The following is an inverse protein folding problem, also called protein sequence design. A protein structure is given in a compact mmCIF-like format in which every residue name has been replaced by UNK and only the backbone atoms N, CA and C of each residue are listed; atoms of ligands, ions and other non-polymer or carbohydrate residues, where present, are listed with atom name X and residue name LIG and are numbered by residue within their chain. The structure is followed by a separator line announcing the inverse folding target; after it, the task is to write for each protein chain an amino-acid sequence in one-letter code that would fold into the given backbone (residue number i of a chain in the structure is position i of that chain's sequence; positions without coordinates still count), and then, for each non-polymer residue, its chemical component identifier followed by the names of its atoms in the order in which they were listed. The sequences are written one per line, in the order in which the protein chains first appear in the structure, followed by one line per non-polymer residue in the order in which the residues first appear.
data_IF_877110812809
#
_entry.id   IF_877110812809
#
_cell.length_a   1.000
_cell.length_b   1.000
_cell.length_c   1.000
_cell.angle_alpha   90.00
_cell.angle_beta   90.00
_cell.angle_gamma   90.00
#
_symmetry.space_group_name_H-M   'P 1'
#
loop_
_entity.id
_entity.type
_entity.pdbx_description
1 polymer ?
#
# COMPACT_ATOMS: atom_id res chain seq x y z
N UNK A 1 -14.53 -4.78 20.10
CA UNK A 1 -13.30 -5.45 20.40
C UNK A 1 -12.21 -5.07 19.79
N UNK A 2 -11.18 -4.72 20.41
CA UNK A 2 -10.24 -4.22 19.40
C UNK A 2 -9.17 -5.50 19.32
N UNK A 3 -9.23 -5.29 17.61
CA UNK A 3 -8.42 -6.35 16.90
C UNK A 3 -7.31 -6.25 17.17
N UNK A 4 -6.55 -7.54 17.54
CA UNK A 4 -5.42 -8.13 17.94
C UNK A 4 -4.41 -8.38 16.34
N UNK A 5 -3.66 -7.70 16.13
CA UNK A 5 -2.67 -7.90 14.87
C UNK A 5 -1.65 -8.60 15.09
N UNK A 6 -1.10 -9.52 13.96
CA UNK A 6 0.36 -9.42 14.03
C UNK A 6 1.29 -8.47 13.28
N UNK A 7 2.68 -8.23 13.17
CA UNK A 7 3.01 -8.29 12.21
C UNK A 7 4.76 -9.32 11.78
N UNK A 8 4.32 -9.59 10.54
CA UNK A 8 5.61 -10.53 10.19
C UNK A 8 6.29 -9.83 9.42
N UNK A 9 7.43 -9.11 9.59
CA UNK A 9 8.95 -8.58 8.36
C UNK A 9 8.36 -7.36 8.81
N UNK A 10 9.37 -6.33 10.03
CA UNK A 10 9.53 -5.15 10.07
C UNK A 10 10.30 -4.41 9.46
N UNK A 11 10.31 -4.49 8.20
CA UNK A 11 10.76 -3.41 7.42
C UNK A 11 10.22 -1.98 6.68
N UNK A 12 9.97 -1.67 5.70
CA UNK A 12 8.85 -0.35 5.86
C UNK A 12 7.72 0.04 6.12
N UNK A 13 6.84 -0.93 5.00
CA UNK A 13 5.69 -0.88 5.44
C UNK A 13 5.63 -1.65 7.31
N UNK A 14 6.18 -2.17 7.37
CA UNK A 14 5.53 -3.05 9.01
C UNK A 14 5.50 -2.22 10.26
N UNK A 15 7.02 -1.21 9.45
CA UNK A 15 7.22 -0.69 10.39
C UNK A 15 5.84 0.65 10.84
N UNK A 16 5.76 1.10 9.49
CA UNK A 16 4.46 2.45 8.84
C UNK A 16 3.06 2.11 9.48
N UNK A 17 2.65 0.29 9.13
CA UNK A 17 1.68 -0.06 9.84
C UNK A 17 1.51 -0.29 11.79
N UNK A 18 2.66 -0.52 11.71
CA UNK A 18 2.49 0.09 13.22
C UNK A 18 2.33 1.15 13.99
N UNK A 19 3.73 2.00 13.37
CA UNK A 19 3.30 3.55 13.59
C UNK A 19 1.63 4.08 13.31
N UNK A 20 1.13 3.50 12.61
CA UNK A 20 -0.35 4.19 12.33
C UNK A 20 -1.45 3.48 13.09
N UNK A 21 -1.22 2.09 13.20
CA UNK A 21 -1.84 1.46 14.52
C UNK A 21 -1.85 2.11 15.65
N UNK A 22 -0.77 2.95 16.38
CA UNK A 22 -0.76 3.62 17.38
C UNK A 22 -1.54 4.56 17.10
N UNK A 23 -2.11 5.19 16.16
CA UNK A 23 -2.79 6.82 16.26
C UNK A 23 -4.26 6.11 15.89
N UNK A 24 -4.83 4.62 16.00
CA UNK A 24 -5.64 3.82 16.14
C UNK A 24 -6.25 3.19 17.26
N UNK A 25 -7.62 3.22 17.58
CA UNK A 25 -8.48 2.75 19.02
C UNK A 25 -9.12 1.45 18.46
N UNK A 26 -8.77 1.07 17.30
CA UNK A 26 -9.73 -0.44 17.35
C UNK A 26 -8.40 -1.34 16.46
N UNK A 27 -7.30 -0.56 16.31
CA UNK A 27 -6.41 -2.27 16.26
C UNK A 27 -5.26 -2.14 17.08
N UNK A 28 -4.72 -2.59 18.06
CA UNK A 28 -3.67 -3.30 18.38
C UNK A 28 -2.89 -4.60 18.10
N UNK A 29 -1.72 -3.44 18.03
CA UNK A 29 -0.73 -4.70 18.06
C UNK A 29 0.16 -5.83 18.56
N UNK A 30 0.04 -6.75 18.74
CA UNK A 30 0.20 -7.44 19.49
C UNK A 30 1.38 -8.30 19.81
N UNK A 31 1.89 -8.31 18.42
CA UNK A 31 3.19 -9.43 17.93
C UNK A 31 3.95 -8.71 16.78
N UNK A 32 5.28 -9.22 17.15
CA UNK A 32 6.45 -8.20 16.00
C UNK A 32 6.68 -9.50 15.53
N UNK A 33 7.06 -9.86 14.03
CA UNK A 33 8.53 -11.29 13.97
C UNK A 33 9.45 -10.42 12.73
N UNK A 34 10.86 -10.25 13.11
CA UNK A 34 11.62 -9.97 12.10
C UNK A 34 13.05 -10.39 12.69
N UNK A 35 14.44 -10.60 11.73
CA UNK A 35 15.10 -11.30 12.12
C UNK A 35 16.53 -10.64 12.73
N UNK A 36 15.55 -9.18 13.36
CA UNK A 36 16.81 -8.41 14.35
C UNK A 36 16.47 -7.92 15.16
N UNK A 37 17.34 -7.91 16.20
CA UNK A 37 17.67 -8.04 17.51
C UNK A 37 16.56 -6.49 18.41
N UNK A 38 16.04 -6.89 19.31
CA UNK A 38 14.88 -5.73 19.71
C UNK A 38 15.44 -4.50 19.89
N UNK A 39 16.74 -4.33 20.14
CA UNK A 39 17.84 -2.93 20.63
C UNK A 39 17.51 -1.96 18.91
N UNK A 40 17.85 -3.24 18.25
CA UNK A 40 17.76 -2.69 16.94
C UNK A 40 16.40 -2.18 16.02
N UNK A 41 15.48 -3.22 16.60
CA UNK A 41 13.93 -2.58 16.11
C UNK A 41 13.30 -1.68 16.95
N UNK A 42 13.77 -1.15 17.83
CA UNK A 42 13.75 0.21 18.65
C UNK A 42 14.05 1.21 18.46
N UNK A 43 15.45 1.37 17.96
CA UNK A 43 16.19 2.17 17.19
C UNK A 43 15.23 2.25 15.95
N UNK A 44 15.16 1.48 14.84
CA UNK A 44 14.21 1.67 13.37
C UNK A 44 13.18 2.36 14.01
N UNK A 45 12.22 1.95 14.85
CA UNK A 45 10.80 2.46 15.29
C UNK A 45 11.24 3.70 15.90
N UNK A 46 12.24 3.82 16.62
CA UNK A 46 11.98 5.52 16.60
C UNK A 46 12.52 6.69 15.86
N UNK A 47 13.34 6.23 15.10
CA UNK A 47 14.07 7.42 13.97
C UNK A 47 13.60 6.42 12.34
N UNK A 48 13.39 8.16 11.86
CA UNK A 48 13.30 7.61 10.61
C UNK A 48 13.02 8.78 9.98
N UNK A 49 14.01 8.71 8.55
CA UNK A 49 14.57 10.29 7.67
C UNK A 49 13.04 10.68 7.40
N UNK A 50 11.87 9.82 6.59
CA UNK A 50 10.94 10.29 5.85
C UNK A 50 9.76 10.84 6.75
N UNK A 51 9.78 10.10 8.10
CA UNK A 51 8.09 10.08 8.90
C UNK A 51 8.90 10.46 10.00
N UNK A 52 9.54 11.28 10.52
CA UNK A 52 10.74 11.80 11.63
C UNK A 52 10.14 10.57 12.56
N UNK A 53 11.22 11.32 14.09
CA UNK A 53 10.57 10.57 15.56
C UNK A 53 9.45 9.95 15.70
N UNK A 54 9.34 8.78 15.99
CA UNK A 54 8.19 8.15 16.87
C UNK A 54 7.51 9.16 17.93
N UNK A 55 6.00 9.44 17.73
CA UNK A 55 5.79 10.45 18.69
C UNK A 55 4.88 9.18 19.33
N UNK A 56 5.66 9.01 20.98
CA UNK A 56 5.40 8.10 21.92
C UNK A 56 6.57 7.31 22.73
N UNK A 57 6.28 6.69 23.97
CA UNK A 57 7.38 6.12 24.20
C UNK A 57 7.91 4.71 23.69
N UNK A 58 9.32 4.56 23.72
CA UNK A 58 9.89 3.20 23.04
C UNK A 58 10.87 2.84 24.17
N UNK A 59 10.78 1.62 24.43
CA UNK A 59 11.22 1.39 25.90
C UNK A 59 11.88 -0.41 25.75
N UNK A 60 12.92 -0.84 26.28
CA UNK A 60 13.23 -2.04 26.17
C UNK A 60 13.16 -2.68 28.24
N UNK A 61 12.44 -3.24 28.00
CA UNK A 61 12.05 -3.94 29.69
C UNK A 61 12.77 -5.31 29.55
N UNK A 62 13.36 -6.09 30.19
CA UNK A 62 13.36 -7.43 30.66
C UNK A 62 13.82 -8.22 28.89
N UNK A 63 14.02 -7.60 28.24
CA UNK A 63 14.28 -7.94 26.49
C UNK A 63 13.05 -7.69 25.68
N UNK A 64 12.44 -6.97 26.23
CA UNK A 64 10.64 -6.82 25.28
C UNK A 64 10.95 -5.30 25.02
N UNK A 65 10.12 -5.22 23.75
CA UNK A 65 9.95 -4.32 23.11
C UNK A 65 8.45 -3.23 23.92
N UNK A 66 8.99 -2.10 24.33
CA UNK A 66 7.86 -1.39 25.34
C UNK A 66 7.25 -0.41 24.46
N UNK A 67 6.14 -0.32 23.87
CA UNK A 67 5.59 1.05 23.34
C UNK A 67 4.53 1.44 23.98
N UNK A 68 4.41 2.64 24.28
CA UNK A 68 3.27 3.10 25.03
C UNK A 68 2.69 2.63 26.08
N UNK A 69 3.87 2.13 27.13
CA UNK A 69 3.30 1.19 27.95
C UNK A 69 2.85 0.08 27.48
N UNK A 70 2.75 -0.56 27.04
CA UNK A 70 2.08 -1.96 26.21
C UNK A 70 3.23 -2.69 25.58
N UNK A 71 3.45 -3.57 26.58
CA UNK A 71 4.34 -4.85 26.32
C UNK A 71 4.30 -5.88 24.89
N UNK A 72 5.23 -5.65 23.22
CA UNK A 72 5.09 -6.32 22.58
C UNK A 72 5.88 -7.39 22.29
N UNK A 73 5.22 -8.39 22.00
CA UNK A 73 6.20 -10.16 21.84
C UNK A 73 7.17 -9.80 20.83
N UNK A 74 8.27 -10.06 20.67
CA UNK A 74 8.92 -9.32 19.66
C UNK A 74 9.66 -11.46 19.13
N UNK A 75 9.35 -11.38 18.85
CA UNK A 75 10.56 -13.31 17.94
C UNK A 75 11.08 -12.75 16.17
N UNK A 76 11.91 -13.86 16.52
CA UNK A 76 13.05 -13.78 15.47
C UNK A 76 13.13 -15.11 14.56
N UNK A 77 11.72 -15.78 14.24
CA UNK A 77 11.18 -17.02 13.63
C UNK A 77 11.46 -16.70 11.79
N UNK A 78 11.96 -17.93 11.17
CA UNK A 78 11.75 -17.50 9.59
C UNK A 78 10.74 -18.39 9.32
N UNK A 79 10.34 -19.39 9.81
CA UNK A 79 8.95 -20.05 9.39
C UNK A 79 7.83 -19.95 10.05
N UNK A 80 6.70 -19.28 9.63
CA UNK A 80 5.67 -18.60 9.70
C UNK A 80 4.82 -19.43 11.06
N UNK A 81 4.98 -21.02 10.82
CA UNK A 81 3.92 -22.06 11.31
C UNK A 81 4.89 -22.05 12.58
N UNK A 82 6.26 -21.76 13.00
CA UNK A 82 6.68 -21.16 14.75
C UNK A 82 6.41 -19.98 15.12
N UNK A 83 5.63 -18.74 14.85
CA UNK A 83 5.43 -17.82 15.24
C UNK A 83 4.21 -17.70 16.51
N UNK A 84 3.65 -19.05 16.88
CA UNK A 84 3.03 -18.84 17.70
C UNK A 84 1.83 -17.45 18.17
N UNK A 85 0.93 -17.52 17.22
CA UNK A 85 0.27 -16.30 16.90
C UNK A 85 -0.72 -16.04 18.22
N UNK A 86 -1.87 -17.95 17.97
CA UNK A 86 -2.62 -18.17 19.01
C UNK A 86 -2.03 -17.68 20.89
N UNK A 87 -0.67 -17.67 21.15
CA UNK A 87 0.10 -17.05 22.54
C UNK A 87 -0.24 -15.85 22.67
N UNK A 88 -0.21 -14.75 22.02
CA UNK A 88 -0.59 -13.48 22.02
C UNK A 88 -1.65 -12.77 21.62
N UNK A 89 -2.71 -13.55 20.95
CA UNK A 89 -3.97 -13.95 20.92
C UNK A 89 -3.85 -12.75 19.02
N UNK A 90 -3.09 -12.83 18.37
CA UNK A 90 -3.30 -12.37 16.67
C UNK A 90 -4.58 -12.81 16.27
N UNK A 91 -5.00 -12.67 15.92
CA UNK A 91 -5.93 -13.09 15.11
C UNK A 91 -6.06 -12.66 13.59
N UNK A 92 -5.50 -11.47 13.25
CA UNK A 92 -5.06 -11.09 12.24
C UNK A 92 -3.77 -10.75 11.60
N UNK A 93 -3.12 -11.34 10.63
CA UNK A 93 -1.49 -11.21 10.43
C UNK A 93 -1.08 -10.04 9.27
N UNK A 94 -0.39 -9.13 9.51
CA UNK A 94 -0.22 -8.72 8.25
C UNK A 94 1.38 -9.04 7.80
N UNK A 95 1.56 -9.54 6.63
CA UNK A 95 2.54 -10.34 5.98
C UNK A 95 3.23 -9.01 5.37
N UNK A 96 4.07 -8.63 6.08
CA UNK A 96 5.44 -7.31 5.08
C UNK A 96 6.47 -7.64 5.14
N UNK A 97 6.98 -9.09 4.75
CA UNK A 97 8.18 -9.74 4.32
C UNK A 97 8.80 -9.44 2.73
N UNK A 98 7.25 -9.46 2.24
CA UNK A 98 7.26 -9.84 0.56
C UNK A 98 8.07 -11.13 0.20
N UNK A 99 7.70 -12.10 1.30
CA UNK A 99 8.11 -13.75 0.93
C UNK A 99 6.88 -14.76 1.01
N UNK A 100 6.31 -14.80 1.67
CA UNK A 100 5.19 -15.22 1.72
C UNK A 100 3.86 -14.67 1.05
N UNK A 101 3.95 -14.49 -0.29
CA UNK A 101 2.72 -14.02 -1.06
C UNK A 101 1.99 -14.91 -1.58
N UNK A 102 1.89 -16.53 -0.91
CA UNK A 102 0.66 -17.05 -1.67
C UNK A 102 -0.08 -17.67 -0.71
N UNK A 103 -1.09 -18.42 -0.83
CA UNK A 103 -1.92 -18.91 0.25
C UNK A 103 -1.03 -19.94 0.77
N UNK A 104 -0.22 -20.84 0.08
CA UNK A 104 0.10 -22.20 0.30
C UNK A 104 1.27 -21.24 1.66
N UNK A 105 2.87 -20.18 0.95
CA UNK A 105 3.52 -19.90 1.77
C UNK A 105 3.38 -19.18 3.01
N UNK A 106 1.68 -18.69 3.12
CA UNK A 106 1.49 -17.82 4.27
C UNK A 106 0.69 -18.64 5.23
N UNK A 107 0.29 -19.98 4.32
CA UNK A 107 -0.39 -20.67 5.35
C UNK A 107 0.23 -21.32 7.05
N UNK A 108 1.18 -21.16 6.79
CA UNK A 108 2.05 -21.32 8.13
C UNK A 108 1.81 -20.08 8.91
N UNK A 109 1.36 -19.13 8.67
CA UNK A 109 0.70 -18.06 9.82
C UNK A 109 -0.69 -18.61 10.46
N UNK A 110 -1.13 -19.51 9.84
CA UNK A 110 -2.65 -20.11 9.86
C UNK A 110 -2.80 -21.45 11.00
N UNK A 111 -1.00 -22.16 10.83
CA UNK A 111 -0.83 -23.06 11.63
C UNK A 111 -0.13 -22.73 12.75
N UNK A 112 -0.06 -21.18 12.91
CA UNK A 112 0.61 -20.70 14.06
C UNK A 112 -0.65 -19.74 15.38
N UNK A 113 -1.89 -19.87 14.40
CA UNK A 113 -2.73 -19.64 15.11
C UNK A 113 -3.62 -18.51 15.41
N UNK A 114 -3.08 -17.66 13.89
CA UNK A 114 -3.78 -16.26 13.29
C UNK A 114 -5.10 -17.48 12.54
N UNK A 115 -6.20 -16.31 12.91
CA UNK A 115 -7.45 -16.81 11.63
C UNK A 115 -7.48 -16.07 10.24
N UNK A 116 -6.50 -14.90 9.88
CA UNK A 116 -7.08 -14.08 9.22
C UNK A 116 -5.51 -13.39 8.62
N UNK A 117 -4.43 -13.61 7.63
CA UNK A 117 -3.64 -13.24 6.80
C UNK A 117 -3.73 -12.22 5.73
N UNK A 118 -3.25 -10.87 5.57
CA UNK A 118 -3.05 -9.40 4.59
C UNK A 118 -1.66 -9.51 4.50
N UNK A 119 -1.66 -9.65 2.85
CA UNK A 119 -0.60 -9.55 2.32
C UNK A 119 -0.36 -8.35 1.44
N UNK A 120 0.91 -7.59 2.59
CA UNK A 120 1.57 -5.80 2.05
C UNK A 120 1.47 -6.10 0.70
N UNK A 121 1.68 -6.87 0.07
CA UNK A 121 1.99 -6.59 -1.34
C UNK A 121 0.81 -7.45 -2.68
N UNK A 122 1.26 -7.23 -4.28
CA UNK A 122 0.50 -7.98 -4.76
C UNK A 122 0.63 -9.65 -4.22
N UNK A 123 -0.02 -10.23 -4.60
CA UNK A 123 -0.21 -11.68 -4.60
C UNK A 123 0.06 -12.28 -5.46
N UNK A 124 0.65 -13.78 -5.29
CA UNK A 124 1.44 -14.55 -6.77
C UNK A 124 0.66 -15.32 -6.76
N UNK A 125 -0.30 -15.66 -6.56
CA UNK A 125 -1.24 -16.64 -7.13
C UNK A 125 -2.56 -16.01 -7.16
N UNK A 126 -4.00 -16.90 -6.86
CA UNK A 126 -5.07 -16.30 -7.04
C UNK A 126 -5.64 -15.73 -5.81
N UNK A 127 -5.08 -15.37 -4.58
CA UNK A 127 -5.25 -14.66 -3.55
C UNK A 127 -5.88 -13.36 -3.74
N UNK A 128 -7.30 -13.27 -3.31
CA UNK A 128 -8.27 -11.95 -3.97
C UNK A 128 -7.33 -10.58 -3.70
N UNK A 129 -7.22 -10.25 -4.10
CA UNK A 129 -6.66 -8.43 -4.23
C UNK A 129 -7.90 -7.08 -3.67
N UNK A 130 -7.89 -6.62 -2.80
CA UNK A 130 -8.58 -5.50 -1.99
C UNK A 130 -7.54 -4.05 -2.37
N UNK A 131 -8.89 -3.36 -2.81
CA UNK A 131 -8.28 -1.28 -3.04
C UNK A 131 -9.45 -0.83 -1.64
N UNK A 132 -9.23 -0.39 -1.05
CA UNK A 132 -10.54 -0.03 -0.07
C UNK A 132 -10.79 1.35 -1.05
N UNK A 133 -12.49 1.18 -0.94
CA UNK A 133 -13.45 1.72 -1.52
C UNK A 133 -13.74 1.71 -3.20
N UNK A 134 -13.14 0.64 -3.29
CA UNK A 134 -12.96 0.07 -5.22
C UNK A 134 -13.36 -1.17 -5.01
N UNK A 135 -13.60 -2.58 -3.94
CA UNK A 135 -13.93 -3.56 -3.70
C UNK A 135 -13.93 -4.41 -3.05
N UNK A 136 -13.97 -3.83 -1.71
CA UNK A 136 -13.67 -4.12 -0.64
C UNK A 136 -14.94 -4.44 -0.02
N UNK A 137 -15.98 -4.09 -0.78
CA UNK A 137 -17.62 -4.68 -0.45
C UNK A 137 -17.97 -6.19 -0.93
N UNK A 138 -16.80 -6.73 -2.52
CA UNK A 138 -16.89 -8.05 -2.63
C UNK A 138 -15.68 -9.04 -1.21
N UNK A 139 -15.55 -8.61 -0.42
CA UNK A 139 -15.32 -9.43 0.70
C UNK A 139 -16.23 -10.35 0.96
N UNK A 140 -15.68 -11.99 1.27
CA UNK A 140 -16.56 -12.80 1.29
C UNK A 140 -16.07 -13.14 2.70
N UNK A 141 -16.96 -13.47 3.80
CA UNK A 141 -16.78 -13.41 5.32
C UNK A 141 -16.28 -15.42 5.45
N UNK A 142 -15.14 -15.23 6.21
CA UNK A 142 -14.23 -16.20 6.00
C UNK A 142 -13.78 -16.37 5.11
N UNK A 143 -12.63 -15.52 4.26
CA UNK A 143 -11.34 -15.53 3.24
C UNK A 143 -10.46 -15.02 4.33
N UNK A 144 -9.68 -16.34 4.35
CA UNK A 144 -8.53 -16.47 5.54
C UNK A 144 -7.08 -15.40 4.78
N UNK A 145 -7.08 -15.39 3.52
CA UNK A 145 -5.72 -14.90 2.83
C UNK A 145 -6.47 -13.85 1.82
N UNK A 146 -5.87 -12.40 2.07
CA UNK A 146 -6.24 -11.52 1.35
C UNK A 146 -4.99 -10.55 0.76
N UNK A 147 -4.74 -9.80 -0.24
CA UNK A 147 -3.74 -8.98 -0.75
C UNK A 147 -4.15 -7.67 -0.77
N UNK A 148 -3.43 -6.56 -0.38
CA UNK A 148 -4.09 -5.26 -0.44
C UNK A 148 -3.18 -4.35 -1.12
N UNK A 149 -2.97 -5.28 -2.63
CA UNK A 149 -2.46 -4.69 -3.73
C UNK A 149 -0.84 -4.19 -3.51
N UNK A 150 -0.74 -3.23 -4.18
CA UNK A 150 0.71 -2.45 -4.93
C UNK A 150 0.11 -1.21 -3.44
N UNK A 151 1.23 -0.30 -3.71
CA UNK A 151 0.72 1.23 -3.16
C UNK A 151 0.36 1.75 -4.79
N UNK A 152 1.34 1.73 -5.98
CA UNK A 152 0.70 2.35 -6.97
C UNK A 152 -0.76 1.78 -7.79
N UNK A 153 -1.08 0.26 -7.34
CA UNK A 153 -2.60 -0.35 -7.67
C UNK A 153 -3.77 0.36 -6.46
N UNK A 154 -3.34 1.27 -5.56
CA UNK A 154 -4.09 1.81 -4.77
C UNK A 154 -4.24 3.49 -4.68
N UNK A 155 -2.89 3.81 -5.65
CA UNK A 155 -3.40 4.93 -6.37
C UNK A 155 -4.45 5.14 -7.34
N UNK A 156 -3.93 4.43 -8.76
CA UNK A 156 -4.98 4.03 -9.61
C UNK A 156 -5.89 3.22 -9.70
N UNK A 157 -6.15 2.81 -9.20
CA UNK A 157 -7.39 2.06 -8.89
C UNK A 157 -8.59 3.41 -8.83
N UNK A 158 -8.35 4.46 -7.46
CA UNK A 158 -9.59 4.93 -7.26
C UNK A 158 -10.14 5.85 -8.66
N UNK A 159 -8.83 6.32 -8.95
CA UNK A 159 -9.09 7.67 -10.27
C UNK A 159 -9.70 6.41 -11.64
N UNK A 160 -9.22 5.38 -11.69
CA UNK A 160 -9.67 4.60 -12.67
C UNK A 160 -11.20 4.20 -12.51
N UNK A 161 -11.67 3.83 -11.54
CA UNK A 161 -13.11 3.50 -10.79
C UNK A 161 -13.81 4.72 -11.66
N UNK A 162 -13.84 6.01 -11.13
CA UNK A 162 -14.01 7.23 -11.15
C UNK A 162 -14.37 7.13 -12.77
N UNK A 163 -13.36 7.44 -13.79
CA UNK A 163 -13.46 7.38 -15.01
C UNK A 163 -14.15 6.36 -16.08
N UNK A 164 -14.02 5.28 -15.11
CA UNK A 164 -14.40 3.86 -15.80
C UNK A 164 -16.24 3.81 -15.66
N UNK A 165 -16.29 4.70 -14.27
CA UNK A 165 -17.72 4.42 -14.06
C UNK A 165 -18.74 5.58 -14.89
N UNK A 166 -18.25 6.83 -14.77
CA UNK A 166 -18.75 7.74 -15.58
C UNK A 166 -18.78 8.19 -16.91
N UNK A 167 -17.17 7.64 -17.76
CA UNK A 167 -17.05 7.80 -19.10
C UNK A 167 -16.67 6.53 -19.77
N UNK A 168 -16.22 5.86 -19.12
CA UNK A 168 -15.88 4.49 -19.20
C UNK A 168 -14.21 4.29 -19.94
N UNK A 169 -14.00 3.72 -19.52
CA UNK A 169 -12.27 3.67 -20.37
C UNK A 169 -12.35 2.69 -21.02
N UNK A 170 -11.74 2.84 -22.61
CA UNK A 170 -11.45 1.83 -23.85
C UNK A 170 -10.11 1.27 -23.51
N UNK A 171 -9.34 2.08 -23.01
CA UNK A 171 -7.45 1.30 -23.06
C UNK A 171 -7.15 2.27 -22.43
N UNK A 172 -6.07 2.44 -21.97
CA UNK A 172 -5.10 3.14 -21.50
C UNK A 172 -3.61 2.56 -20.89
N UNK A 173 -2.69 3.58 -20.66
CA UNK A 173 -1.45 3.35 -20.26
C UNK A 173 -0.78 4.23 -18.87
N UNK A 174 -0.52 3.57 -18.04
CA UNK A 174 0.01 4.05 -16.75
C UNK A 174 1.55 4.22 -16.97
N UNK A 175 2.26 5.41 -16.24
CA UNK A 175 3.32 5.56 -16.03
C UNK A 175 3.23 6.20 -14.16
N UNK A 176 4.21 5.36 -13.49
CA UNK A 176 4.40 5.81 -12.38
C UNK A 176 5.43 6.58 -11.97
N UNK A 177 5.60 7.88 -11.92
CA UNK A 177 6.91 8.28 -11.05
C UNK A 177 7.23 7.69 -10.05
N UNK A 178 8.23 7.03 -9.56
CA UNK A 178 7.65 6.01 -8.23
C UNK A 178 8.87 6.21 -7.29
N UNK A 179 9.22 6.77 -6.12
CA UNK A 179 9.76 6.67 -5.12
C UNK A 179 10.92 5.59 -5.20
N UNK A 180 12.07 5.75 -4.44
CA UNK A 180 13.08 4.63 -4.09
C UNK A 180 12.90 3.68 -3.31
N UNK A 181 12.57 2.33 -3.22
CA UNK A 181 12.48 1.60 -2.81
C UNK A 181 13.60 0.39 -2.23
N UNK A 182 13.72 0.21 -0.78
CA UNK A 182 14.95 -0.38 -0.22
C UNK A 182 15.47 -1.52 -0.78
N UNK A 183 14.60 -2.18 -2.50
CA UNK A 183 15.19 -3.15 -3.18
C UNK A 183 16.36 -2.75 -4.21
N UNK A 184 16.39 -1.20 -4.21
CA UNK A 184 17.54 -0.54 -4.79
C UNK A 184 19.37 -0.60 -4.82
N UNK A 185 19.70 -0.35 -5.69
CA UNK A 185 21.32 -0.03 -4.86
C UNK A 185 21.90 1.21 -4.69
N UNK A 186 22.15 1.57 -3.58
CA UNK A 186 22.77 2.93 -3.23
C UNK A 186 23.86 3.28 -3.95
N UNK A 187 24.78 2.60 -4.56
CA UNK A 187 25.71 2.57 -5.16
C UNK A 187 25.65 1.29 -6.67
N UNK A 188 26.37 2.02 -7.73
CA UNK A 188 26.15 0.48 -8.63
C UNK A 188 26.75 -0.66 -8.33
N UNK A 189 25.52 -1.90 -8.64
CA UNK A 189 25.70 -3.11 -8.11
C UNK A 189 25.50 -3.88 -8.96
N UNK A 190 25.62 -5.48 -8.78
CA UNK A 190 25.11 -6.65 -9.50
C UNK A 190 23.67 -6.90 -9.19
N UNK A 191 22.76 -6.78 -10.28
CA UNK A 191 21.48 -6.82 -10.14
C UNK A 191 21.59 -8.16 -11.24
N UNK A 192 21.11 -9.47 -10.87
CA UNK A 192 21.04 -10.36 -12.22
C UNK A 192 19.86 -10.30 -12.89
N UNK A 193 18.55 -10.13 -12.52
CA UNK A 193 17.25 -9.77 -12.61
C UNK A 193 16.71 -9.01 -13.17
N UNK A 194 17.46 -7.76 -12.75
CA UNK A 194 17.16 -6.46 -13.31
C UNK A 194 18.26 -5.77 -13.17
N UNK A 195 19.14 -5.45 -14.03
CA UNK A 195 20.40 -4.82 -14.13
C UNK A 195 19.81 -3.32 -14.05
N UNK A 196 18.81 -2.63 -14.59
CA UNK A 196 18.48 -1.17 -14.16
C UNK A 196 18.58 -0.76 -13.20
N UNK A 197 17.93 -1.79 -12.09
CA UNK A 197 17.36 -1.65 -10.44
C UNK A 197 19.15 -2.29 -9.59
N UNK A 198 20.17 -2.46 -10.59
CA UNK A 198 21.09 -2.96 -10.27
C UNK A 198 21.95 -1.31 -10.40
N UNK A 199 21.69 0.20 -10.93
CA UNK A 199 21.99 0.95 -10.58
C UNK A 199 21.81 2.08 -9.84
N UNK A 200 22.63 2.68 -8.91
CA UNK A 200 22.20 4.08 -8.26
C UNK A 200 21.61 4.79 -8.01
N UNK A 201 20.61 4.71 -7.16
CA UNK A 201 18.96 5.15 -6.96
C UNK A 201 19.20 6.51 -7.08
N UNK A 202 20.30 6.96 -6.05
CA UNK A 202 20.42 8.30 -6.09
C UNK A 202 20.61 9.29 -7.25
N UNK A 203 21.10 8.99 -8.37
CA UNK A 203 21.63 9.64 -9.39
C UNK A 203 20.91 9.30 -10.55
N UNK A 204 20.20 8.58 -10.61
CA UNK A 204 19.43 8.12 -11.99
C UNK A 204 17.78 7.98 -12.15
N UNK A 205 17.51 8.22 -13.14
CA UNK A 205 16.19 8.43 -13.94
C UNK A 205 16.34 6.17 -13.91
N UNK A 206 15.25 5.35 -13.54
CA UNK A 206 15.34 3.91 -13.69
C UNK A 206 14.26 3.52 -14.37
N UNK A 207 13.70 3.17 -15.52
CA UNK A 207 12.60 2.82 -16.09
C UNK A 207 13.20 1.37 -15.67
N UNK A 208 11.83 1.13 -15.03
CA UNK A 208 11.05 -0.78 -14.83
C UNK A 208 10.28 -1.17 -14.53
N UNK A 209 9.81 -2.29 -14.84
CA UNK A 209 8.31 -2.86 -14.86
C UNK A 209 7.41 -3.18 -13.68
N UNK A 210 5.81 -2.99 -13.66
CA UNK A 210 5.44 -2.69 -13.00
C UNK A 210 4.16 -3.77 -13.26
N UNK A 211 3.64 -4.38 -12.48
CA UNK A 211 2.51 -5.20 -12.30
C UNK A 211 1.20 -4.32 -12.10
N UNK A 212 1.49 -2.43 -11.59
CA UNK A 212 0.16 -2.53 -10.85
C UNK A 212 -1.28 -2.16 -11.60
N UNK A 213 -0.95 -1.33 -13.41
CA UNK A 213 -2.19 -1.34 -14.04
C UNK A 213 -3.05 -2.84 -14.49
N UNK A 214 -2.25 -3.74 -14.85
CA UNK A 214 -2.58 -4.95 -14.54
C UNK A 214 -3.62 -5.62 -13.44
N UNK A 215 -3.16 -5.47 -12.06
CA UNK A 215 -3.73 -5.49 -11.38
C UNK A 215 -4.89 -4.98 -10.99
N UNK A 216 -5.23 -3.60 -11.73
CA UNK A 216 -6.03 -3.20 -11.75
C UNK A 216 -7.66 -3.77 -11.94
N UNK A 217 -7.40 -4.58 -12.87
CA UNK A 217 -8.35 -5.17 -13.49
C UNK A 217 -8.66 -6.76 -13.19
N UNK A 218 -7.74 -6.93 -11.89
CA UNK A 218 -8.19 -7.82 -10.72
C UNK A 218 -8.99 -7.70 -10.11
N UNK A 219 -8.98 -6.01 -9.72
CA UNK A 219 -10.25 -5.40 -8.66
C UNK A 219 -11.12 -4.77 -9.22
N UNK A 220 -11.17 -4.29 -10.65
CA UNK A 220 -12.44 -3.95 -11.15
C UNK A 220 -11.78 -4.66 -12.48
N UNK A 221 -13.05 -5.81 -12.56
CA UNK A 221 -12.98 -6.98 -13.41
C UNK A 221 -13.23 -6.14 -14.89
N UNK A 222 -14.24 -5.13 -15.05
CA UNK A 222 -14.07 -4.24 -16.14
C UNK A 222 -13.36 -3.70 -16.89
N UNK A 223 -12.31 -3.41 -16.36
CA UNK A 223 -10.74 -2.78 -16.96
C UNK A 223 -9.95 -4.27 -17.09
N UNK A 224 -9.87 -5.37 -16.65
CA UNK A 224 -9.15 -6.75 -17.79
C UNK A 224 -8.62 -6.66 -18.58
N UNK A 225 -7.38 -6.12 -19.00
CA UNK A 225 -6.93 -6.06 -20.05
C UNK A 225 -6.70 -4.62 -20.70
N UNK A 226 -7.60 -3.56 -20.10
CA UNK A 226 -7.80 -2.47 -20.82
C UNK A 226 -6.61 -1.52 -19.94
N UNK A 227 -5.81 -1.52 -19.31
CA UNK A 227 -4.61 -1.00 -18.71
C UNK A 227 -3.39 -1.78 -18.22
N UNK A 228 -2.83 -1.27 -18.93
CA UNK A 228 -0.98 -1.80 -18.79
C UNK A 228 -0.18 -0.27 -18.58
N UNK A 229 1.39 -0.40 -18.13
CA UNK A 229 1.74 0.37 -17.85
C UNK A 229 3.88 0.05 -17.25
N UNK A 230 3.94 1.32 -16.94
CA UNK A 230 5.55 0.87 -16.46
C UNK A 230 6.03 1.78 -15.36
N UNK A 231 7.02 2.16 -14.82
CA UNK A 231 7.24 2.99 -13.77
C UNK A 231 8.75 3.61 -14.14
N UNK A 232 9.12 4.70 -13.46
CA UNK A 232 10.20 5.23 -13.61
C UNK A 232 10.76 5.41 -12.21
N UNK A 233 11.86 4.80 -11.70
CA UNK A 233 12.35 5.28 -10.13
C UNK A 233 12.86 6.64 -10.00
N UNK A 234 12.65 7.86 -9.41
CA UNK A 234 12.82 9.03 -8.99
C UNK A 234 13.93 8.97 -8.21
N UNK A 235 14.76 9.32 -8.21
CA UNK A 235 15.62 9.82 -6.70
C UNK A 235 14.97 10.94 -5.66
N UNK A 236 14.07 10.39 -5.19
CA UNK A 236 12.93 10.85 -4.01
C UNK A 236 12.98 10.06 -3.36
N UNK A 237 12.72 9.87 -1.80
CA UNK A 237 12.87 8.93 -1.04
C UNK A 237 11.65 8.52 -0.41
N UNK A 238 10.29 9.38 -0.79
CA UNK A 238 9.08 9.23 -0.65
C UNK A 238 8.22 9.80 -1.61
N UNK A 239 6.86 9.42 -1.67
CA UNK A 239 6.12 10.03 -2.63
C UNK A 239 6.46 9.96 -4.06
N UNK A 240 5.05 9.48 -4.61
CA UNK A 240 4.78 8.54 -5.91
C UNK A 240 4.12 9.34 -6.96
N UNK A 241 3.89 9.28 -8.55
CA UNK A 241 2.75 9.95 -8.45
C UNK A 241 2.50 8.76 -9.81
N UNK A 242 1.14 8.84 -10.11
CA UNK A 242 0.39 8.14 -11.19
C UNK A 242 0.13 8.83 -12.17
N UNK A 243 0.77 8.90 -13.48
CA UNK A 243 0.40 9.68 -14.66
C UNK A 243 -0.31 8.18 -15.48
N UNK A 244 -1.76 8.74 -15.61
CA UNK A 244 -2.37 7.98 -16.55
C UNK A 244 -3.27 8.49 -17.76
N UNK A 245 -2.74 7.93 -18.72
CA UNK A 245 -2.93 8.23 -20.02
C UNK A 245 -4.44 7.15 -20.62
N UNK A 246 -5.36 7.78 -20.86
CA UNK A 246 -6.60 7.21 -21.26
C UNK A 246 -7.34 7.48 -22.43
N UNK A 247 -8.29 6.48 -23.14
CA UNK A 247 -9.16 6.69 -23.90
C UNK A 247 -10.72 6.38 -23.25
N UNK A 248 -11.50 6.81 -23.61
CA UNK A 248 -12.53 6.74 -22.71
C UNK A 248 -13.67 6.69 -23.99
N UNK A 249 -15.07 6.26 -23.49
CA UNK A 249 -15.63 5.68 -24.49
C UNK A 249 -16.65 6.72 -24.84
N UNK A 250 -16.98 7.37 -23.78
CA UNK A 250 -17.88 8.99 -23.76
C UNK A 250 -17.18 10.16 -23.90
N UNK A 251 -17.46 11.02 -25.28
CA UNK A 251 -17.17 12.38 -25.25
C UNK A 251 -17.09 13.15 -23.63
N UNK A 252 -16.19 13.27 -23.33
CA UNK A 252 -16.21 14.64 -21.72
C UNK A 252 -15.48 15.55 -22.05
N UNK A 253 -15.30 17.05 -21.15
CA UNK A 253 -14.64 17.95 -20.88
C UNK A 253 -13.68 17.40 -19.84
N UNK A 254 -12.49 18.54 -19.47
CA UNK A 254 -11.21 18.01 -18.50
C UNK A 254 -12.23 18.34 -16.99
N UNK A 255 -12.84 19.61 -17.67
CA UNK A 255 -13.90 20.40 -16.01
C UNK A 255 -14.86 19.11 -15.59
N UNK A 256 -15.21 18.47 -16.55
CA UNK A 256 -16.10 17.23 -16.58
C UNK A 256 -15.69 16.36 -15.49
N UNK A 257 -13.95 15.72 -16.10
CA UNK A 257 -13.28 14.43 -15.17
C UNK A 257 -13.24 15.37 -13.69
N UNK A 258 -12.40 16.64 -13.88
CA UNK A 258 -12.56 17.53 -12.58
C UNK A 258 -13.59 17.18 -11.33
N UNK A 259 -14.91 17.67 -11.74
CA UNK A 259 -16.21 17.90 -11.34
C UNK A 259 -16.26 16.47 -10.52
N UNK A 260 -16.13 14.67 -11.52
CA UNK A 260 -16.44 13.59 -10.86
C UNK A 260 -15.49 13.17 -9.89
N UNK A 261 -14.03 13.85 -9.85
CA UNK A 261 -13.04 13.42 -8.75
C UNK A 261 -13.03 14.33 -7.74
N UNK A 262 -13.36 15.73 -7.87
CA UNK A 262 -13.71 16.20 -6.73
C UNK A 262 -15.42 15.42 -5.91
N UNK A 263 -16.44 14.83 -6.26
CA UNK A 263 -17.66 14.74 -6.33
C UNK A 263 -17.39 13.54 -5.27
N UNK A 264 -15.92 12.79 -5.88
CA UNK A 264 -16.28 11.11 -5.61
C UNK A 264 -14.66 11.18 -4.23
N UNK A 265 -14.17 12.17 -4.18
CA UNK A 265 -13.30 12.52 -2.91
C UNK A 265 -13.58 13.71 -1.90
N UNK A 266 -15.34 13.82 -2.06
CA UNK A 266 -16.25 13.97 -1.11
C UNK A 266 -17.22 12.94 -0.53
N UNK A 267 -17.61 12.51 -1.52
CA UNK A 267 -18.56 11.36 -0.86
C UNK A 267 -18.32 9.98 -0.88
N UNK A 268 -18.27 9.11 -2.40
CA UNK A 268 -17.89 7.48 -1.74
C UNK A 268 -16.32 7.17 -1.65
N UNK A 269 -15.62 8.11 -1.90
CA UNK A 269 -14.41 7.93 -1.96
C UNK A 269 -14.01 8.86 -0.85
N UNK A 270 -14.59 9.09 0.08
CA UNK A 270 -13.93 9.96 0.79
C UNK A 270 -12.47 9.25 2.12
N UNK A 271 -11.60 10.36 2.05
CA UNK A 271 -10.40 9.27 2.79
C UNK A 271 -9.94 8.48 1.90
N UNK A 272 -10.09 7.84 0.69
CA UNK A 272 -8.82 7.46 -0.12
C UNK A 272 -8.88 8.32 -1.02
N UNK A 273 -9.87 9.18 -2.30
CA UNK A 273 -9.27 9.78 -2.75
C UNK A 273 -9.23 11.34 -2.46
N UNK A 274 -8.02 11.98 -2.99
CA UNK A 274 -8.20 13.47 -2.70
C UNK A 274 -8.58 14.04 -3.54
N UNK A 275 -8.52 15.67 -3.75
CA UNK A 275 -8.48 16.72 -4.78
C UNK A 275 -7.49 17.43 -4.36
N UNK A 276 -7.05 18.38 -5.40
CA UNK A 276 -6.25 19.39 -5.32
C UNK A 276 -6.28 20.12 -6.93
N UNK A 277 -6.31 21.60 -6.09
CA UNK A 277 -6.46 22.72 -7.58
C UNK A 277 -5.43 23.61 -7.34
N UNK A 278 -4.18 23.34 -6.43
CA UNK A 278 -3.51 23.96 -5.86
C UNK A 278 -1.80 23.38 -6.51
N UNK A 279 -0.57 24.33 -6.85
CA UNK A 279 0.29 23.85 -8.10
C UNK A 279 0.98 22.90 -6.75
N UNK A 280 1.27 22.04 -6.72
CA UNK A 280 1.86 20.99 -6.06
C UNK A 280 2.99 20.03 -5.99
N UNK A 281 3.65 19.71 -5.08
CA UNK A 281 4.52 18.69 -5.68
C UNK A 281 4.81 17.73 -5.12
N UNK A 282 5.57 16.30 -4.71
CA UNK A 282 5.47 15.06 -4.10
C UNK A 282 5.48 15.10 -2.60
N UNK A 283 6.25 16.31 -2.14
CA UNK A 283 6.68 16.74 -0.87
C UNK A 283 5.66 17.32 -0.05
N UNK A 284 4.16 17.72 -0.57
CA UNK A 284 3.20 18.45 0.20
C UNK A 284 2.37 17.16 0.50
N UNK A 285 2.63 16.17 0.14
CA UNK A 285 1.87 14.77 0.39
C UNK A 285 2.64 13.98 1.39
N UNK A 286 3.64 14.01 1.63
CA UNK A 286 4.42 12.97 2.80
C UNK A 286 3.18 13.10 3.99
N UNK A 287 3.14 11.65 4.69
CA UNK A 287 2.26 11.86 5.73
C UNK A 287 0.48 11.93 5.31
N UNK A 288 0.46 11.95 4.00
CA UNK A 288 -1.21 11.94 3.70
C UNK A 288 -1.46 10.28 3.63
N UNK A 289 -2.80 10.28 4.58
CA UNK A 289 -3.26 8.94 4.62
C UNK A 289 -3.83 8.43 3.40
N UNK A 290 -4.86 9.45 2.58
CA UNK A 290 -5.14 8.82 1.58
C UNK A 290 -3.78 8.47 0.37
N UNK A 291 -4.84 7.35 -0.40
CA UNK A 291 -3.81 6.24 -1.24
C UNK A 291 -3.74 6.76 -2.79
N UNK A 292 -4.67 8.15 -2.97
CA UNK A 292 -4.67 8.58 -4.23
C UNK A 292 -4.86 10.15 -4.21
N UNK A 293 -4.32 11.20 -4.73
CA UNK A 293 -5.13 12.28 -4.56
C UNK A 293 -5.06 13.03 -6.21
N UNK A 294 -6.13 13.00 -6.58
CA UNK A 294 -5.78 13.95 -7.88
C UNK A 294 -5.57 14.89 -8.06
N UNK A 295 -4.97 15.74 -8.96
CA UNK A 295 -4.18 17.00 -9.16
C UNK A 295 -5.10 17.29 -10.17
N UNK A 296 -6.14 17.97 -10.17
CA UNK A 296 -6.73 18.81 -11.24
C UNK A 296 -6.08 19.98 -12.20
N UNK A 297 -4.90 20.20 -11.84
CA UNK A 297 -3.91 21.15 -12.68
C UNK A 297 -2.89 20.14 -13.20
N UNK A 298 -2.71 19.48 -13.34
CA UNK A 298 -1.25 18.65 -13.56
C UNK A 298 -1.55 17.67 -14.62
N UNK A 299 -3.16 17.43 -15.03
CA UNK A 299 -3.63 16.53 -16.24
C UNK A 299 -3.96 17.46 -17.21
N UNK A 300 -4.15 16.61 -18.56
CA UNK A 300 -4.44 16.89 -20.21
C UNK A 300 -5.87 16.70 -21.14
N UNK A 301 -6.09 17.09 -21.53
CA UNK A 301 -7.11 16.88 -22.62
C UNK A 301 -6.58 17.02 -24.15
N UNK A 302 -6.31 16.12 -24.77
CA UNK A 302 -6.18 16.48 -26.24
C UNK A 302 -7.84 16.31 -26.57
N UNK A 303 -8.29 15.80 -26.60
CA UNK A 303 -9.40 14.98 -27.45
C UNK A 303 -10.70 15.33 -26.76
N UNK A 304 -11.99 15.15 -26.87
CA UNK A 304 -13.02 14.77 -25.96
C UNK A 304 -13.15 13.19 -25.32
N UNK A 305 -12.47 12.71 -25.75
CA UNK A 305 -11.75 10.83 -24.95
C UNK A 305 -10.58 10.92 -25.03
N UNK A 306 -9.46 11.54 -25.18
CA UNK A 306 -8.40 11.09 -24.94
C UNK A 306 -7.96 12.05 -23.59
N UNK A 307 -7.35 11.35 -22.80
CA UNK A 307 -7.24 12.23 -21.57
C UNK A 307 -5.49 11.97 -20.77
N UNK A 308 -5.14 12.70 -20.50
CA UNK A 308 -4.13 12.16 -19.38
C UNK A 308 -4.64 12.78 -17.65
N UNK A 309 -4.75 12.41 -17.06
CA UNK A 309 -5.00 12.29 -15.43
C UNK A 309 -3.82 12.14 -14.49
N UNK A 310 -3.43 13.02 -13.25
CA UNK A 310 -2.33 12.78 -12.84
C UNK A 310 -2.86 12.33 -11.04
N UNK A 311 -2.27 11.68 -10.42
CA UNK A 311 -2.68 11.49 -8.98
C UNK A 311 -1.59 11.42 -7.78
N UNK A 312 -1.05 11.93 -6.80
CA UNK A 312 -0.27 11.49 -5.81
C UNK A 312 -0.55 10.52 -5.06
N UNK A 313 0.71 10.15 -4.28
CA UNK A 313 0.14 9.19 -2.84
C UNK A 313 1.52 9.17 -2.44
N UNK A 314 1.78 9.05 -0.74
CA UNK A 314 2.44 8.53 0.00
C UNK A 314 2.64 7.26 0.10
N UNK A 315 3.56 6.69 -0.85
CA UNK A 315 3.45 5.04 -1.31
C UNK A 315 4.15 4.39 0.00
N UNK A 316 4.65 4.72 0.80
CA UNK A 316 4.77 4.40 2.43
C UNK A 316 3.24 4.26 3.44
N UNK A 317 3.07 6.10 3.65
CA UNK A 317 2.20 6.05 4.48
C UNK A 317 0.60 5.60 4.40
N UNK A 318 0.11 6.31 2.97
CA UNK A 318 -1.06 6.32 2.54
C UNK A 318 -1.43 4.29 2.59
N UNK A 319 -0.66 3.44 1.59
CA UNK A 319 -0.20 2.65 1.61
C UNK A 319 -0.56 1.57 2.90
N UNK A 320 0.04 2.03 4.01
CA UNK A 320 0.43 1.21 5.53
C UNK A 320 -0.82 1.76 6.17
N UNK A 321 -1.72 2.58 6.13
CA UNK A 321 -3.22 2.94 6.44
C UNK A 321 -4.59 1.91 5.77
N UNK A 322 -3.63 1.62 4.91
CA UNK A 322 -5.26 1.19 3.88
C UNK A 322 -4.96 -0.55 4.38
N UNK A 323 -3.88 -1.03 4.74
CA UNK A 323 -3.65 -2.46 5.26
C UNK A 323 -4.76 -2.29 6.29
N UNK A 324 -4.28 -1.37 7.35
CA UNK A 324 -5.16 -1.78 8.90
C UNK A 324 -6.45 -1.54 8.50
N UNK A 325 -6.83 -0.56 7.29
CA UNK A 325 -8.52 -0.47 7.28
C UNK A 325 -8.65 -1.89 6.30
N UNK A 326 -8.23 -2.51 5.62
CA UNK A 326 -8.34 -3.47 5.15
C UNK A 326 -8.75 -4.36 6.61
N UNK A 327 -7.74 -4.44 7.03
CA UNK A 327 -8.05 -5.75 8.79
C UNK A 327 -9.03 -4.80 9.17
N UNK A 328 -9.38 -3.85 9.34
CA UNK A 328 -10.78 -3.53 10.16
C UNK A 328 -11.93 -3.85 9.35
N UNK A 329 -11.96 -3.57 7.98
CA UNK A 329 -13.14 -3.97 7.33
C UNK A 329 -13.72 -5.90 7.25
N UNK A 330 -12.21 -6.51 6.87
CA UNK A 330 -12.49 -7.79 7.42
C UNK A 330 -13.05 -8.17 8.46
N UNK A 331 -12.72 -7.02 9.70
CA UNK A 331 -13.17 -7.71 11.26
C UNK A 331 -14.31 -7.61 11.53
N UNK A 332 -15.15 -6.30 10.61
CA UNK A 332 -16.27 -6.31 10.70
C UNK A 332 -16.97 -6.98 10.32
N UNK A 333 -17.26 -7.76 8.51
CA UNK A 333 -17.46 -8.51 7.99
C UNK A 333 -17.74 -10.06 8.39
N UNK A 334 -16.49 -10.05 9.54
CA UNK A 334 -16.08 -11.46 10.35
C UNK A 334 -16.88 -11.45 11.04
N UNK A 335 -17.32 -10.41 11.88
CA UNK A 335 -18.68 -10.42 13.11
C UNK A 335 -17.55 -10.48 14.24
#
# INVERSE_FOLDING_TARGET
MTIRVGINGFGRIGRLVFRAAQERNDIEIVGINDLIDVEYMAYMLRYDTMHGQFKGSIEIKDGKLVVNGKAIRVTAEKNPADLKWNEVGAEYVVESTGLFLTKEKAQGHIDAGAKYVVMSAPSKDDTPMFVCGVNTDSYVKGTQFVSNASCTTNCLAPIAKVLNDKFGIVDGLMTTGHSTTATQKTVDGPSMKDWRGGRAAAGNIIPSSTGAAKAVGKVIPSLNGKLTGMSFRVPTLDVSVVDLTANLAKPTSYEEICKAMKEASEGELKGILGYTEDQVVSSDFLGDARTSIFDAKAGIQLTPTFVKVVSWYDNEWGYSNKVLDLVAHMAKVNG
#
